data_IF_677867187202
#
_entry.id   IF_677867187202
#
_cell.length_a   1.000
_cell.length_b   1.000
_cell.length_c   1.000
_cell.angle_alpha   90.00
_cell.angle_beta   90.00
_cell.angle_gamma   90.00
#
_symmetry.space_group_name_H-M   'P 1'
#
loop_
_entity.id
_entity.type
_entity.pdbx_description
1 polymer ?
#
# COMPACT_ATOMS: atom_id res chain seq x y z
N UNK A 1 2.92 -29.74 2.71
CA UNK A 1 2.82 -28.91 1.13
C UNK A 1 1.47 -27.79 0.99
N UNK A 2 1.20 -26.56 0.79
CA UNK A 2 0.92 -25.45 0.77
C UNK A 2 0.47 -25.44 -0.88
N UNK A 3 -0.65 -25.80 -1.35
CA UNK A 3 -0.33 -25.69 -3.06
C UNK A 3 -0.26 -24.09 -3.70
N UNK A 4 0.49 -24.15 -4.75
CA UNK A 4 1.09 -22.53 -5.36
C UNK A 4 -0.51 -21.96 -5.55
N UNK A 5 -0.88 -21.00 -4.87
CA UNK A 5 -1.48 -19.77 -4.69
C UNK A 5 -1.52 -19.69 -6.83
N UNK A 6 -0.62 -18.85 -6.99
CA UNK A 6 -0.39 -18.47 -8.42
C UNK A 6 -1.44 -19.96 -9.24
N UNK A 7 -0.92 -21.23 -9.23
CA UNK A 7 -1.24 -22.48 -10.14
C UNK A 7 -2.87 -22.36 -9.98
N UNK A 8 -3.23 -22.40 -8.56
CA UNK A 8 -4.46 -22.37 -8.43
C UNK A 8 -5.57 -21.05 -8.70
N UNK A 9 -5.38 -19.93 -8.81
CA UNK A 9 -5.40 -18.72 -9.83
C UNK A 9 -5.50 -18.75 -10.97
N UNK A 10 -4.82 -19.68 -11.77
CA UNK A 10 -4.44 -20.11 -12.87
C UNK A 10 -5.76 -21.23 -13.75
N UNK A 11 -5.52 -21.93 -12.78
CA UNK A 11 -6.82 -23.21 -12.99
C UNK A 11 -8.14 -22.52 -12.49
N UNK A 12 -8.63 -21.55 -12.06
CA UNK A 12 -9.46 -20.87 -11.86
C UNK A 12 -9.99 -19.87 -13.22
N UNK A 13 -9.42 -18.98 -13.63
CA UNK A 13 -9.18 -18.25 -14.97
C UNK A 13 -9.56 -19.23 -15.87
N UNK A 14 -8.42 -20.35 -16.04
CA UNK A 14 -8.84 -21.67 -17.31
C UNK A 14 -10.50 -22.01 -17.18
N UNK A 15 -10.99 -22.64 -16.22
CA UNK A 15 -12.55 -22.46 -16.09
C UNK A 15 -13.33 -21.61 -16.47
N UNK A 16 -13.06 -20.23 -15.98
CA UNK A 16 -13.66 -18.93 -16.26
C UNK A 16 -13.82 -19.28 -17.69
N UNK A 17 -12.85 -19.37 -18.52
CA UNK A 17 -12.74 -19.13 -19.81
C UNK A 17 -13.18 -19.87 -20.95
N UNK A 18 -12.71 -20.99 -20.68
CA UNK A 18 -13.26 -22.21 -21.13
C UNK A 18 -14.78 -23.06 -21.04
N UNK A 19 -14.95 -22.95 -19.78
CA UNK A 19 -16.12 -23.34 -20.04
C UNK A 19 -17.55 -22.14 -19.19
N UNK A 20 -17.69 -21.54 -18.11
CA UNK A 20 -18.40 -20.75 -17.52
C UNK A 20 -18.70 -19.84 -18.33
N UNK A 21 -17.54 -18.89 -19.00
CA UNK A 21 -17.84 -17.64 -19.90
C UNK A 21 -18.59 -17.87 -21.55
N UNK A 22 -17.88 -19.59 -21.94
CA UNK A 22 -18.79 -19.65 -22.94
C UNK A 22 -20.33 -19.99 -22.77
N UNK A 23 -20.49 -20.53 -21.44
CA UNK A 23 -21.78 -20.97 -21.38
C UNK A 23 -22.90 -19.52 -20.65
N UNK A 24 -22.56 -18.73 -21.12
CA UNK A 24 -22.75 -17.42 -20.27
C UNK A 24 -24.13 -17.16 -21.32
N UNK A 25 -25.04 -17.09 -21.05
CA UNK A 25 -26.15 -16.14 -22.39
C UNK A 25 -25.92 -14.82 -22.54
N UNK A 26 -25.29 -14.75 -23.98
CA UNK A 26 -25.15 -13.62 -25.06
C UNK A 26 -25.90 -12.49 -25.08
N UNK A 27 -27.05 -13.12 -24.92
CA UNK A 27 -28.19 -11.97 -24.50
C UNK A 27 -28.33 -10.74 -23.72
N UNK A 28 -27.43 -11.48 -22.39
CA UNK A 28 -26.84 -10.70 -21.23
C UNK A 28 -25.70 -9.81 -21.32
N UNK A 29 -25.99 -8.37 -21.54
CA UNK A 29 -24.68 -8.19 -21.96
C UNK A 29 -24.07 -7.76 -20.67
N UNK A 30 -24.94 -7.42 -19.29
CA UNK A 30 -24.16 -6.84 -18.05
C UNK A 30 -23.47 -8.35 -17.74
N UNK A 31 -24.17 -9.35 -17.91
CA UNK A 31 -23.64 -10.92 -17.11
C UNK A 31 -22.54 -11.17 -18.03
N UNK A 32 -21.90 -11.00 -19.38
CA UNK A 32 -20.66 -11.41 -20.15
C UNK A 32 -19.81 -9.82 -19.88
N UNK A 33 -19.75 -8.22 -19.78
CA UNK A 33 -19.15 -7.73 -19.29
C UNK A 33 -18.60 -8.18 -18.00
N UNK A 34 -19.23 -8.59 -16.79
CA UNK A 34 -19.21 -8.57 -15.72
C UNK A 34 -18.08 -9.98 -15.33
N UNK A 35 -18.54 -11.13 -16.25
CA UNK A 35 -17.40 -12.02 -16.79
C UNK A 35 -15.81 -11.41 -17.13
N UNK A 36 -15.90 -11.12 -18.45
CA UNK A 36 -14.52 -10.07 -18.09
C UNK A 36 -14.17 -9.57 -17.46
N UNK A 37 -14.43 -8.26 -16.41
CA UNK A 37 -14.08 -7.67 -15.23
C UNK A 37 -13.63 -8.60 -14.40
N UNK A 38 -13.96 -10.03 -13.82
CA UNK A 38 -13.60 -10.76 -13.05
C UNK A 38 -12.46 -11.55 -13.88
N UNK A 39 -12.34 -11.84 -14.95
CA UNK A 39 -11.34 -12.55 -15.49
C UNK A 39 -10.11 -11.48 -15.03
N UNK A 40 -10.09 -10.36 -15.40
CA UNK A 40 -9.13 -9.25 -15.53
C UNK A 40 -8.33 -8.81 -14.06
N UNK A 41 -9.24 -8.87 -13.17
CA UNK A 41 -9.26 -8.87 -11.59
C UNK A 41 -8.14 -9.79 -11.47
N UNK A 42 -8.68 -11.16 -11.92
CA UNK A 42 -7.97 -12.82 -11.42
C UNK A 42 -6.14 -12.39 -12.07
N UNK A 43 -6.29 -11.80 -13.23
CA UNK A 43 -5.05 -12.04 -13.80
C UNK A 43 -3.97 -10.67 -13.35
N UNK A 44 -4.75 -9.69 -12.99
CA UNK A 44 -3.82 -8.56 -11.98
C UNK A 44 -3.66 -9.28 -10.84
N UNK A 45 -3.98 -10.27 -9.81
CA UNK A 45 -3.75 -10.80 -8.36
C UNK A 45 -2.54 -11.41 -8.94
N UNK A 46 -3.01 -12.44 -10.19
CA UNK A 46 -1.46 -13.37 -10.59
C UNK A 46 -0.37 -12.75 -10.65
N UNK A 47 -0.47 -11.31 -11.46
CA UNK A 47 0.97 -10.72 -12.16
C UNK A 47 1.12 -10.21 -10.61
N UNK A 48 0.63 -9.81 -9.59
CA UNK A 48 0.66 -9.23 -8.16
C UNK A 48 1.45 -9.96 -7.45
N UNK A 49 0.97 -11.02 -7.36
CA UNK A 49 1.57 -12.15 -6.32
C UNK A 49 3.19 -12.38 -5.93
N UNK A 50 3.81 -12.84 -7.31
CA UNK A 50 4.87 -12.25 -7.43
C UNK A 50 6.04 -11.51 -6.07
N UNK A 51 4.95 -10.54 -6.73
CA UNK A 51 5.51 -9.00 -5.71
C UNK A 51 5.00 -8.44 -4.51
N UNK A 52 4.56 -9.49 -4.09
CA UNK A 52 4.60 -8.50 -2.70
C UNK A 52 5.10 -8.34 -1.92
N UNK A 53 6.08 -9.55 -1.52
CA UNK A 53 6.95 -9.40 -0.66
C UNK A 53 7.59 -7.68 -0.73
N UNK A 54 8.19 -7.57 -1.75
CA UNK A 54 8.84 -6.60 -2.51
C UNK A 54 8.06 -5.42 -2.12
N UNK A 55 7.02 -5.82 -2.61
CA UNK A 55 5.35 -3.81 -2.72
C UNK A 55 5.68 -3.80 -1.00
N UNK A 56 5.75 -4.84 0.20
CA UNK A 56 5.43 -4.34 0.87
C UNK A 56 6.94 -3.77 1.69
N UNK A 57 7.94 -4.63 1.74
CA UNK A 57 8.73 -4.43 2.52
C UNK A 57 9.81 -2.76 1.97
N UNK A 58 9.55 -2.32 0.49
CA UNK A 58 9.47 -1.14 -0.18
C UNK A 58 7.99 0.08 0.47
N UNK A 59 7.33 -0.35 1.01
CA UNK A 59 6.97 0.60 1.89
C UNK A 59 6.64 0.88 3.24
N UNK A 60 7.80 -0.34 3.87
CA UNK A 60 7.79 -0.07 5.02
C UNK A 60 9.06 0.51 5.21
N UNK A 61 9.81 0.32 4.49
CA UNK A 61 11.19 0.90 3.95
C UNK A 61 11.28 2.54 4.25
N UNK A 62 10.37 2.95 2.88
CA UNK A 62 9.41 4.52 2.75
C UNK A 62 9.02 5.17 4.14
N UNK A 63 8.06 4.23 4.72
CA UNK A 63 7.64 5.23 5.77
C UNK A 63 8.22 5.06 7.19
N UNK A 64 9.43 3.88 7.75
CA UNK A 64 10.73 4.04 8.42
C UNK A 64 11.65 5.11 8.20
N UNK A 65 12.18 5.54 6.76
CA UNK A 65 12.47 6.57 6.27
C UNK A 65 12.58 7.41 6.89
N UNK A 66 11.13 8.19 6.69
CA UNK A 66 10.00 9.31 6.45
C UNK A 66 10.02 9.28 8.08
N UNK A 67 9.64 8.36 9.30
CA UNK A 67 9.44 8.64 10.77
C UNK A 67 11.11 8.88 10.91
N UNK A 68 12.26 8.21 10.59
CA UNK A 68 13.46 8.24 11.06
C UNK A 68 14.12 9.96 10.66
N UNK A 69 13.85 10.15 9.72
CA UNK A 69 14.30 11.69 8.95
C UNK A 69 13.28 12.63 10.11
N UNK A 70 12.29 12.78 10.62
CA UNK A 70 11.71 13.41 11.37
C UNK A 70 12.97 14.31 12.32
N UNK A 71 13.01 15.47 12.49
CA UNK A 71 13.52 16.83 13.56
C UNK A 71 12.84 16.00 14.74
N UNK A 72 14.14 16.80 15.61
CA UNK A 72 14.12 16.41 17.17
C UNK A 72 12.37 17.27 17.72
N UNK A 73 12.14 16.26 18.58
CA UNK A 73 10.27 16.73 19.00
C UNK A 73 10.20 17.79 19.45
N UNK A 74 9.51 18.98 19.57
CA UNK A 74 9.03 19.82 19.83
C UNK A 74 8.08 20.38 19.67
N UNK A 75 7.59 20.91 20.80
CA UNK A 75 5.80 21.15 21.50
C UNK A 75 5.65 20.83 23.01
N UNK A 76 4.24 20.80 22.86
CA UNK A 76 3.77 20.25 24.20
C UNK A 76 4.19 18.83 25.25
N UNK A 77 3.58 18.42 25.54
CA UNK A 77 3.47 17.16 26.57
C UNK A 77 2.99 16.11 25.58
N UNK A 78 1.76 16.27 24.94
CA UNK A 78 0.98 15.43 23.95
C UNK A 78 2.20 15.13 23.16
N UNK A 79 2.44 16.32 22.21
CA UNK A 79 4.01 16.04 20.95
C UNK A 79 5.00 15.10 21.13
N UNK A 80 5.42 15.98 22.79
CA UNK A 80 6.71 15.01 23.21
C UNK A 80 6.33 13.28 23.46
N UNK A 81 5.46 13.17 24.27
CA UNK A 81 4.94 11.74 24.35
C UNK A 81 4.42 10.82 23.33
N UNK A 82 3.95 11.22 22.07
CA UNK A 82 3.42 10.79 20.97
C UNK A 82 4.98 10.53 20.01
N UNK A 83 6.17 11.36 20.09
CA UNK A 83 7.49 11.51 18.99
C UNK A 83 7.86 10.31 19.70
N UNK A 84 8.14 9.87 21.41
CA UNK A 84 8.42 9.11 21.75
C UNK A 84 8.15 7.70 21.74
N UNK A 85 6.51 7.44 21.44
CA UNK A 85 6.13 6.31 21.35
C UNK A 85 6.46 6.22 19.66
N UNK A 86 6.05 6.75 18.64
CA UNK A 86 7.06 6.89 17.94
C UNK A 86 7.98 5.71 17.31
N UNK A 87 9.08 6.37 18.09
CA UNK A 87 10.39 5.80 18.40
C UNK A 87 10.32 4.42 19.00
N UNK A 88 9.62 4.32 20.13
CA UNK A 88 9.85 2.81 20.59
C UNK A 88 9.20 1.89 19.48
N UNK A 89 7.81 2.33 18.61
CA UNK A 89 7.53 1.43 17.68
C UNK A 89 8.56 1.61 16.50
N UNK A 90 9.68 2.23 16.34
CA UNK A 90 10.46 1.99 15.26
C UNK A 90 11.72 1.37 15.85
N UNK A 91 12.13 0.81 16.94
CA UNK A 91 12.77 0.30 17.58
C UNK A 91 12.45 -1.28 17.81
N UNK A 92 10.78 -1.46 18.05
CA UNK A 92 9.94 -2.77 18.66
C UNK A 92 10.22 -3.55 17.10
N UNK A 93 11.13 -3.25 16.51
CA UNK A 93 10.66 -4.44 15.30
C UNK A 93 11.50 -5.68 15.26
N UNK A 94 10.92 -7.07 15.36
CA UNK A 94 11.55 -7.94 15.41
C UNK A 94 11.52 -8.77 13.81
N UNK A 95 12.78 -9.09 14.05
CA UNK A 95 13.73 -9.94 12.67
C UNK A 95 12.09 -10.70 12.09
N UNK A 96 11.24 -11.34 12.53
CA UNK A 96 10.65 -12.08 11.87
C UNK A 96 8.92 -11.54 11.50
N UNK A 97 8.63 -10.13 11.98
CA UNK A 97 7.79 -8.91 12.13
C UNK A 97 7.12 -9.15 10.55
N UNK A 98 5.65 -9.25 10.14
CA UNK A 98 5.05 -9.51 9.56
C UNK A 98 5.51 -7.66 8.61
N UNK A 99 5.92 -7.33 7.53
CA UNK A 99 6.02 -5.81 6.73
C UNK A 99 4.83 -4.90 7.26
N UNK A 100 3.96 -6.11 6.81
CA UNK A 100 2.42 -5.13 6.50
C UNK A 100 1.98 -5.06 7.88
N UNK A 101 1.81 -5.68 8.88
CA UNK A 101 1.58 -5.52 10.62
C UNK A 101 2.43 -4.42 10.70
N UNK A 102 3.91 -4.51 10.52
CA UNK A 102 5.13 -3.44 11.07
C UNK A 102 4.59 -1.88 10.27
N UNK A 103 4.34 -1.94 8.94
CA UNK A 103 3.70 -0.74 8.37
C UNK A 103 2.28 0.01 8.68
N UNK A 104 1.12 -0.74 9.52
CA UNK A 104 0.42 -0.44 10.13
C UNK A 104 0.83 0.12 11.51
N UNK A 105 1.26 -0.51 12.44
CA UNK A 105 1.97 -0.06 13.73
C UNK A 105 2.76 1.50 13.53
N UNK A 106 3.61 1.65 12.45
CA UNK A 106 4.60 2.55 12.44
C UNK A 106 3.63 4.05 11.63
N UNK A 107 2.69 3.63 10.89
CA UNK A 107 1.83 4.59 10.24
C UNK A 107 0.87 5.32 11.66
N UNK A 108 0.39 4.14 12.44
CA UNK A 108 -0.76 4.26 13.45
C UNK A 108 0.07 5.18 14.12
N UNK A 109 0.96 4.94 14.55
CA UNK A 109 2.41 5.92 15.80
C UNK A 109 2.74 7.25 15.02
N UNK A 110 2.96 7.41 13.50
CA UNK A 110 3.19 8.52 13.00
C UNK A 110 1.46 9.34 12.66
N UNK A 111 0.39 8.47 12.25
CA UNK A 111 -0.52 9.54 12.80
C UNK A 111 -1.09 10.01 13.92
N UNK A 112 -0.92 10.06 14.62
CA UNK A 112 -1.15 9.92 16.58
C UNK A 112 0.00 10.90 16.87
N UNK A 113 1.12 11.07 15.81
CA UNK A 113 2.11 12.22 16.60
C UNK A 113 1.38 13.18 15.18
N UNK A 114 0.93 13.23 14.20
CA UNK A 114 0.33 14.42 13.08
C UNK A 114 -0.54 14.85 14.29
N UNK A 115 -1.79 13.92 14.73
CA UNK A 115 -2.52 14.67 16.04
C UNK A 115 -2.40 15.25 17.05
N UNK A 116 -1.20 15.05 17.78
CA UNK A 116 -0.81 15.18 19.25
C UNK A 116 -0.05 17.15 18.58
N UNK A 117 0.56 17.13 17.08
CA UNK A 117 1.73 17.73 16.82
C UNK A 117 0.30 19.10 16.69
N UNK A 118 -0.83 18.90 15.76
CA UNK A 118 -1.87 19.37 15.84
C UNK A 118 -2.46 20.54 17.03
N UNK A 119 -2.40 19.51 18.71
CA UNK A 119 -2.84 20.12 19.44
C UNK A 119 -1.94 21.02 20.12
N UNK A 120 -0.89 20.63 20.50
CA UNK A 120 0.30 21.46 21.36
C UNK A 120 2.02 21.42 20.23
N UNK A 121 1.99 21.43 19.05
CA UNK A 121 2.92 21.09 18.60
C UNK A 121 3.80 22.75 18.34
N UNK A 122 5.02 22.85 18.23
CA UNK A 122 5.60 24.00 17.89
C UNK A 122 5.75 24.18 16.72
N UNK A 123 5.39 25.42 16.42
CA UNK A 123 4.81 25.72 15.03
C UNK A 123 5.59 25.66 13.64
N UNK A 124 6.86 24.95 14.14
CA UNK A 124 8.07 24.99 13.47
C UNK A 124 8.31 23.30 12.79
N UNK A 125 8.25 23.08 14.46
CA UNK A 125 7.97 21.28 14.12
C UNK A 125 6.88 20.62 13.58
N UNK A 126 5.36 21.21 13.70
CA UNK A 126 4.73 20.78 12.82
C UNK A 126 4.59 21.19 11.57
N UNK A 127 5.27 21.96 10.91
CA UNK A 127 5.46 22.62 9.34
C UNK A 127 6.19 21.20 8.95
N UNK A 128 7.10 20.79 9.88
CA UNK A 128 7.86 19.45 9.49
C UNK A 128 7.57 18.40 9.02
N UNK A 129 6.64 18.31 10.14
CA UNK A 129 5.85 17.04 10.01
C UNK A 129 5.00 16.93 9.37
N UNK A 130 4.36 17.72 8.54
CA UNK A 130 3.25 17.50 7.47
C UNK A 130 3.86 17.66 6.23
N UNK A 131 4.91 18.49 6.41
CA UNK A 131 6.02 18.28 4.91
C UNK A 131 6.39 16.98 4.76
N UNK A 132 7.04 16.02 5.85
CA UNK A 132 7.36 14.78 5.93
C UNK A 132 6.20 14.10 5.37
N UNK A 133 4.99 13.88 6.03
CA UNK A 133 3.76 13.20 5.70
C UNK A 133 3.87 13.52 4.19
N UNK A 134 3.37 14.68 3.48
CA UNK A 134 2.91 14.85 2.50
C UNK A 134 3.85 14.50 1.56
N UNK A 135 4.96 14.40 1.65
CA UNK A 135 6.12 13.93 0.61
C UNK A 135 6.26 12.51 0.54
N UNK A 136 5.71 11.91 1.49
CA UNK A 136 5.56 10.51 1.76
C UNK A 136 4.20 9.81 1.10
N UNK A 137 3.16 11.04 1.32
CA UNK A 137 1.90 10.41 0.60
C UNK A 137 1.91 10.60 -1.19
N UNK A 138 3.12 11.37 -1.60
CA UNK A 138 3.40 11.21 -2.82
C UNK A 138 4.02 10.60 -3.42
N UNK A 139 4.94 9.59 -2.67
CA UNK A 139 5.79 8.61 -3.02
C UNK A 139 4.89 7.28 -2.89
N UNK A 140 3.92 7.11 -1.56
CA UNK A 140 3.02 6.11 -1.56
C UNK A 140 1.60 6.24 -2.68
N UNK A 141 1.72 6.96 -3.21
CA UNK A 141 0.45 7.11 -4.23
C UNK A 141 0.39 6.99 -5.47
N UNK A 142 2.48 7.11 -6.03
CA UNK A 142 2.66 6.96 -7.10
C UNK A 142 3.20 5.52 -7.19
N UNK A 143 3.36 4.98 -5.78
CA UNK A 143 3.77 3.29 -5.88
C UNK A 143 2.25 2.38 -6.30
N UNK A 144 1.11 3.15 -5.17
CA UNK A 144 -0.25 2.65 -5.37
C UNK A 144 -0.74 2.59 -6.56
N UNK A 145 -0.45 3.81 -7.49
CA UNK A 145 -1.06 3.93 -8.89
C UNK A 145 -0.29 3.18 -9.81
N UNK A 146 1.07 3.51 -10.04
CA UNK A 146 1.83 2.09 -10.62
C UNK A 146 1.26 0.63 -10.31
N UNK A 147 0.93 -0.06 -9.03
CA UNK A 147 0.43 -1.17 -9.06
C UNK A 147 -0.86 -1.48 -9.90
N UNK A 148 -1.76 -0.49 -9.37
CA UNK A 148 -2.81 -0.89 -10.17
C UNK A 148 -3.56 -0.08 -11.58
N UNK A 149 -2.19 0.23 -12.06
CA UNK A 149 -2.45 0.36 -13.46
C UNK A 149 -3.16 -0.31 -14.81
N UNK A 150 -2.87 -1.51 -14.32
CA UNK A 150 -4.01 -2.41 -15.43
C UNK A 150 -5.44 -2.39 -14.90
N UNK A 151 -6.15 -1.91 -13.99
CA UNK A 151 -7.34 -1.83 -13.40
C UNK A 151 -7.97 -0.70 -14.41
N UNK A 152 -7.39 -0.25 -15.05
CA UNK A 152 -7.32 0.92 -16.09
C UNK A 152 -8.61 2.59 -15.91
N UNK A 153 -8.13 2.37 -14.00
CA UNK A 153 -9.08 3.93 -13.75
C UNK A 153 -8.12 4.76 -13.08
N UNK A 154 -6.65 5.12 -13.45
CA UNK A 154 -5.61 5.98 -13.43
C UNK A 154 -6.03 7.15 -14.48
N UNK A 155 -6.18 7.94 -14.29
CA UNK A 155 -6.56 9.08 -15.54
C UNK A 155 -5.31 9.65 -16.41
N UNK A 156 -4.08 8.68 -15.65
CA UNK A 156 -2.73 9.33 -16.67
C UNK A 156 -2.13 8.03 -16.81
N UNK A 157 -2.35 7.26 -16.80
CA UNK A 157 -1.80 5.50 -16.97
C UNK A 157 -0.22 5.56 -17.95
N UNK A 158 -0.17 6.80 -18.91
CA UNK A 158 1.40 6.79 -18.99
C UNK A 158 2.45 7.88 -18.85
N UNK A 159 1.95 8.44 -17.86
CA UNK A 159 3.19 8.84 -16.91
C UNK A 159 3.80 7.98 -15.56
N UNK A 160 2.95 6.66 -15.53
CA UNK A 160 3.38 6.10 -14.34
C UNK A 160 4.62 4.95 -15.12
N UNK A 161 5.67 4.70 -13.63
CA UNK A 161 6.50 4.02 -14.18
C UNK A 161 6.22 2.72 -13.76
N UNK A 162 7.05 1.73 -13.94
CA UNK A 162 6.55 0.33 -14.18
C UNK A 162 6.56 0.53 -12.08
N UNK A 163 5.46 -0.76 -11.82
CA UNK A 163 5.61 -1.30 -10.13
C UNK A 163 7.14 -1.26 -9.84
N UNK A 164 7.90 -2.34 -10.34
CA UNK A 164 8.96 -3.29 -10.20
C UNK A 164 9.92 -1.83 -10.21
N UNK A 165 10.32 -0.69 -10.75
CA UNK A 165 10.85 0.46 -10.36
C UNK A 165 10.72 1.07 -8.57
N UNK A 166 9.72 0.80 -8.26
CA UNK A 166 9.04 1.70 -7.18
C UNK A 166 9.24 0.83 -6.09
N UNK A 167 9.77 -0.35 -6.06
CA UNK A 167 9.79 -1.63 -5.11
C UNK A 167 11.24 -1.92 -5.02
#
# INVERSE_FOLDING_TARGET
>A
MTPDPAIRLQSVIHTLERVIIPAVDTGNLLAVEQCGVTVAQLRMLLEHLPLLTAYHGACVADLVATAQDLPEADGGPQTLAAAARLGQVLTDRAATDDDRLFYHRVGKALEDLLRAVAGDGAPGYRRAIDRAVLTFSRRQSLRSRSWFVAAGFDPKPAELPPVTELI
#
